data_IF_513951200954
#
_entry.id   IF_513951200954
#
_cell.length_a   1.000
_cell.length_b   1.000
_cell.length_c   1.000
_cell.angle_alpha   90.00
_cell.angle_beta   90.00
_cell.angle_gamma   90.00
#
_symmetry.space_group_name_H-M   'P 1'
#
loop_
_entity.id
_entity.type
_entity.pdbx_description
1 polymer ?
#
# COMPACT_ATOMS: atom_id res chain seq x y z
N UNK A 1 -2.22 6.38 -12.16
CA UNK A 1 -3.23 6.22 -13.62
C UNK A 1 -2.64 6.41 -14.90
N UNK A 2 -0.79 5.71 -14.69
CA UNK A 2 0.02 6.75 -15.60
C UNK A 2 0.27 5.06 -16.14
N UNK A 3 0.90 5.83 -18.01
CA UNK A 3 1.44 4.63 -19.45
C UNK A 3 2.54 3.70 -18.11
N UNK A 4 3.78 4.74 -17.34
CA UNK A 4 4.85 4.68 -17.07
C UNK A 4 4.43 3.34 -15.94
N UNK A 5 3.49 3.34 -15.11
CA UNK A 5 3.33 2.56 -14.34
C UNK A 5 3.34 0.96 -14.71
N UNK A 6 3.40 1.21 -16.20
CA UNK A 6 3.62 -0.83 -16.99
C UNK A 6 5.22 -1.17 -16.27
N UNK A 7 6.23 0.08 -16.58
CA UNK A 7 7.80 -0.05 -16.02
C UNK A 7 7.80 -0.41 -14.78
N UNK A 8 7.03 0.06 -14.27
CA UNK A 8 7.23 -0.24 -12.50
C UNK A 8 6.50 -1.96 -12.40
N UNK A 9 5.54 -2.38 -13.13
CA UNK A 9 4.92 -3.57 -12.63
C UNK A 9 6.12 -4.57 -13.50
N UNK A 10 6.72 -4.55 -14.93
CA UNK A 10 7.88 -4.92 -14.92
C UNK A 10 9.22 -5.00 -13.99
N UNK A 11 9.21 -3.86 -13.32
CA UNK A 11 10.24 -4.20 -12.22
C UNK A 11 9.65 -5.02 -10.91
N UNK A 12 8.94 -5.04 -10.16
CA UNK A 12 7.73 -5.67 -9.73
C UNK A 12 8.31 -7.28 -10.06
N UNK A 13 7.59 -7.70 -11.37
CA UNK A 13 7.95 -9.20 -11.85
C UNK A 13 9.64 -9.42 -11.65
N UNK A 14 10.22 -8.77 -12.27
CA UNK A 14 11.71 -8.95 -12.47
C UNK A 14 12.20 -9.17 -10.75
N UNK A 15 11.97 -8.69 -9.59
CA UNK A 15 12.37 -8.57 -8.42
C UNK A 15 11.01 -9.65 -6.97
N UNK A 16 10.11 -9.66 -8.04
CA UNK A 16 8.93 -10.65 -7.26
C UNK A 16 8.50 -9.60 -6.21
N UNK A 17 8.25 -8.52 -6.09
CA UNK A 17 7.95 -7.64 -4.85
C UNK A 17 6.47 -7.07 -5.34
N UNK A 18 5.45 -6.87 -4.36
CA UNK A 18 4.49 -6.37 -4.48
C UNK A 18 4.15 -4.84 -4.25
N UNK A 19 3.59 -4.30 -4.99
CA UNK A 19 2.91 -2.44 -4.82
C UNK A 19 1.62 -2.37 -4.84
N UNK A 20 0.95 -1.35 -4.17
CA UNK A 20 -0.48 -0.81 -3.95
C UNK A 20 -0.65 0.56 -4.69
N UNK A 21 -1.00 0.50 -6.02
CA UNK A 21 -1.60 1.30 -6.76
C UNK A 21 -3.07 1.95 -6.57
N UNK A 22 -2.81 3.42 -6.21
CA UNK A 22 -3.71 4.33 -6.01
C UNK A 22 -4.22 4.90 -6.91
N UNK A 23 -5.79 4.46 -7.50
CA UNK A 23 -5.90 4.80 -9.21
C UNK A 23 -7.04 6.19 -8.54
N UNK A 24 -6.91 6.90 -10.13
CA UNK A 24 -8.17 7.95 -9.97
C UNK A 24 -9.16 7.65 -10.79
N UNK A 25 -10.26 6.90 -10.76
CA UNK A 25 -10.97 6.65 -11.74
C UNK A 25 -11.78 7.58 -12.79
N UNK A 26 -11.69 8.96 -12.32
CA UNK A 26 -12.17 10.45 -13.10
C UNK A 26 -11.74 10.91 -14.09
N UNK A 27 -9.75 10.38 -13.80
CA UNK A 27 -8.55 10.69 -14.64
C UNK A 27 -8.12 9.71 -15.87
N UNK A 28 -9.36 8.12 -15.98
CA UNK A 28 -8.64 7.70 -17.48
C UNK A 28 -9.39 8.51 -18.25
N UNK A 29 -8.40 8.14 -19.07
CA UNK A 29 -8.19 9.06 -20.68
C UNK A 29 -9.17 8.09 -21.57
N UNK A 30 -9.63 8.88 -22.43
CA UNK A 30 -10.49 8.69 -23.45
C UNK A 30 -10.07 7.28 -24.17
N UNK A 31 -10.65 6.29 -24.77
CA UNK A 31 -10.20 5.64 -26.00
C UNK A 31 -9.85 6.62 -26.79
N UNK A 32 -8.62 6.13 -27.45
CA UNK A 32 -8.07 6.86 -28.93
C UNK A 32 -7.27 8.28 -28.47
N UNK A 33 -6.94 8.10 -27.32
CA UNK A 33 -6.28 9.44 -26.89
C UNK A 33 -4.62 9.06 -26.98
N UNK A 34 -4.35 10.36 -27.43
CA UNK A 34 -2.69 9.86 -27.94
C UNK A 34 -2.05 11.13 -27.34
N UNK A 35 -0.64 10.88 -26.81
CA UNK A 35 0.18 12.23 -26.32
C UNK A 35 1.44 12.60 -27.38
N UNK A 36 1.58 13.68 -27.73
CA UNK A 36 2.88 14.33 -27.85
C UNK A 36 4.22 13.04 -27.65
N UNK A 37 5.13 13.34 -28.50
CA UNK A 37 7.03 13.17 -28.01
C UNK A 37 7.45 13.86 -27.21
N UNK A 38 7.55 12.94 -26.05
CA UNK A 38 8.19 13.46 -24.91
C UNK A 38 7.01 14.20 -23.65
N UNK A 39 5.64 13.84 -23.62
CA UNK A 39 5.17 13.77 -22.63
C UNK A 39 5.52 12.79 -21.58
N UNK A 40 5.64 13.35 -20.50
CA UNK A 40 5.76 12.53 -19.32
C UNK A 40 4.61 12.16 -18.25
N UNK A 41 3.88 12.81 -18.64
CA UNK A 41 2.22 12.81 -17.95
C UNK A 41 1.42 12.07 -18.92
N UNK A 42 1.07 10.52 -18.48
CA UNK A 42 0.42 10.00 -20.07
C UNK A 42 -1.02 9.16 -19.10
N UNK A 43 -1.41 9.25 -18.89
CA UNK A 43 -3.02 9.08 -18.44
C UNK A 43 -3.40 7.52 -19.10
N UNK A 44 -3.21 6.53 -18.64
CA UNK A 44 -4.32 5.34 -19.12
C UNK A 44 -5.63 5.41 -19.18
N UNK A 45 -6.09 4.54 -20.61
CA UNK A 45 -7.53 4.46 -20.99
C UNK A 45 -8.07 3.75 -19.90
N UNK A 46 -9.61 3.08 -19.33
CA UNK A 46 -9.93 2.52 -18.48
C UNK A 46 -9.81 0.89 -18.78
N UNK A 47 -9.85 0.75 -19.68
CA UNK A 47 -9.47 -0.26 -21.17
C UNK A 47 -7.99 -1.23 -20.62
N UNK A 48 -6.95 0.01 -20.76
CA UNK A 48 -5.72 -0.16 -20.29
C UNK A 48 -5.35 -0.25 -18.95
N UNK A 49 -6.04 0.17 -18.06
CA UNK A 49 -5.62 0.18 -16.53
C UNK A 49 -6.70 -1.31 -16.07
N UNK A 50 -7.77 -1.55 -16.65
CA UNK A 50 -7.84 -3.11 -16.27
C UNK A 50 -6.85 -3.58 -16.43
N UNK A 51 -6.50 -4.27 -17.56
CA UNK A 51 -5.06 -4.63 -18.39
C UNK A 51 -3.88 -5.06 -17.53
N UNK A 52 -3.80 -3.55 -16.93
CA UNK A 52 -2.30 -3.44 -16.41
C UNK A 52 -2.28 -3.70 -14.94
N UNK A 53 -3.45 -3.32 -14.28
CA UNK A 53 -3.14 -3.55 -13.20
C UNK A 53 -4.19 -4.95 -12.35
N UNK A 54 -4.49 -5.67 -13.07
CA UNK A 54 -5.04 -6.86 -13.14
C UNK A 54 -4.20 -7.87 -12.76
N UNK A 55 -3.02 -7.54 -12.00
CA UNK A 55 -1.98 -7.85 -11.75
C UNK A 55 -1.37 -8.84 -10.37
N UNK A 56 -1.24 -10.48 -10.58
CA UNK A 56 -0.90 -10.99 -9.21
C UNK A 56 -0.23 -9.91 -8.07
N UNK A 57 0.64 -9.25 -8.35
CA UNK A 57 1.86 -7.99 -7.52
C UNK A 57 1.13 -7.08 -7.67
N UNK A 58 0.09 -6.91 -7.41
CA UNK A 58 -0.36 -5.67 -7.50
C UNK A 58 -1.64 -5.06 -7.04
N UNK A 59 -1.69 -4.58 -5.94
CA UNK A 59 -3.23 -4.24 -5.34
C UNK A 59 -3.26 -2.66 -5.70
N UNK A 60 -5.18 -3.22 -6.41
CA UNK A 60 -5.85 -1.40 -6.27
C UNK A 60 -6.24 -0.75 -5.14
N UNK A 61 -5.97 0.55 -5.42
CA UNK A 61 -6.46 1.76 -4.24
C UNK A 61 -6.99 2.82 -4.47
N UNK A 62 -7.96 3.04 -4.00
CA UNK A 62 -8.92 4.49 -4.00
C UNK A 62 -7.86 5.79 -3.63
N UNK A 63 -8.03 6.90 -4.47
CA UNK A 63 -7.17 8.11 -4.97
C UNK A 63 -7.51 9.05 -4.87
N UNK A 64 -9.35 8.98 -4.07
CA UNK A 64 -10.76 10.14 -4.71
C UNK A 64 -10.68 9.81 -6.48
N UNK A 65 -11.83 9.66 -6.55
CA UNK A 65 -12.63 10.22 -7.98
C UNK A 65 -12.00 11.13 -8.82
N UNK A 66 -11.55 12.55 -8.27
CA UNK A 66 -11.19 13.42 -9.18
C UNK A 66 -9.75 14.04 -8.49
N UNK A 67 -9.28 13.17 -7.95
CA UNK A 67 -8.02 13.95 -7.01
C UNK A 67 -8.29 15.55 -6.36
N UNK A 68 -9.29 15.75 -5.51
CA UNK A 68 -9.83 16.71 -5.31
C UNK A 68 -8.50 17.29 -3.99
N UNK A 69 -8.78 18.34 -3.27
CA UNK A 69 -8.48 18.41 -1.64
C UNK A 69 -9.55 18.18 -0.75
N UNK A 70 -9.71 17.31 -0.78
CA UNK A 70 -10.66 16.42 0.46
C UNK A 70 -11.06 17.47 1.50
N UNK A 71 -10.26 17.65 2.45
CA UNK A 71 -10.24 18.56 3.27
C UNK A 71 -11.02 20.25 2.65
N UNK A 72 -11.37 20.50 1.82
CA UNK A 72 -11.83 21.67 1.26
C UNK A 72 -12.64 21.38 1.11
N UNK A 73 -13.84 20.22 0.79
CA UNK A 73 -14.69 19.64 0.43
C UNK A 73 -15.96 19.61 1.68
N UNK A 74 -16.74 19.68 1.41
CA UNK A 74 -17.97 19.30 2.29
C UNK A 74 -17.96 17.84 2.81
N UNK A 75 -18.26 17.49 4.29
CA UNK A 75 -18.35 16.29 4.28
C UNK A 75 -19.29 14.92 3.62
N UNK A 76 -20.64 15.75 2.42
CA UNK A 76 -20.96 15.00 1.72
C UNK A 76 -20.20 14.58 0.60
N UNK A 77 -19.58 15.85 0.31
CA UNK A 77 -18.92 15.59 -1.38
C UNK A 77 -16.87 14.89 -0.91
N UNK A 78 -16.58 14.98 0.34
CA UNK A 78 -15.68 13.82 0.87
C UNK A 78 -16.26 12.32 0.67
N UNK A 79 -17.34 12.24 1.16
CA UNK A 79 -18.12 10.93 1.21
C UNK A 79 -18.64 10.55 -0.19
N UNK A 80 -19.27 11.10 -1.22
CA UNK A 80 -19.16 10.82 -2.75
C UNK A 80 -18.22 10.66 -3.11
N UNK A 81 -16.73 11.44 -3.04
CA UNK A 81 -15.85 11.51 -4.06
C UNK A 81 -15.03 9.93 -3.85
N UNK A 82 -14.79 9.52 -2.40
CA UNK A 82 -14.32 8.24 -1.80
C UNK A 82 -14.96 7.20 -2.69
N UNK A 83 -16.59 7.20 -2.22
CA UNK A 83 -17.60 6.00 -2.80
C UNK A 83 -17.49 6.06 -4.58
N UNK A 84 -17.72 7.12 -5.12
CA UNK A 84 -17.55 7.25 -6.50
C UNK A 84 -16.26 6.42 -6.66
N UNK A 85 -15.36 6.88 -6.09
CA UNK A 85 -14.08 5.91 -6.88
C UNK A 85 -13.67 4.44 -6.77
N UNK A 86 -14.33 4.14 -5.05
CA UNK A 86 -14.54 2.74 -5.00
C UNK A 86 -15.67 1.93 -5.53
N UNK A 87 -16.60 2.13 -5.98
CA UNK A 87 -17.54 2.12 -6.86
C UNK A 87 -17.11 1.58 -7.87
N UNK A 88 -16.17 2.49 -8.79
CA UNK A 88 -15.67 2.44 -10.02
C UNK A 88 -14.33 1.48 -9.96
N UNK A 89 -13.71 1.30 -9.31
CA UNK A 89 -12.44 0.51 -8.88
C UNK A 89 -12.95 -0.94 -8.61
N UNK A 90 -13.66 -1.61 -7.72
CA UNK A 90 -14.91 -2.63 -7.46
C UNK A 90 -15.84 -3.05 -8.46
N UNK A 91 -15.83 -2.32 -9.34
CA UNK A 91 -16.63 -2.75 -10.30
C UNK A 91 -15.46 -3.20 -11.16
N UNK A 92 -14.68 -2.55 -11.85
CA UNK A 92 -13.38 -2.88 -12.88
C UNK A 92 -12.37 -4.09 -12.41
N UNK A 93 -12.38 -3.86 -11.09
CA UNK A 93 -11.51 -5.03 -10.67
C UNK A 93 -12.30 -6.70 -9.70
N UNK A 94 -13.29 -6.68 -9.59
CA UNK A 94 -14.08 -7.48 -9.03
C UNK A 94 -14.14 -7.76 -7.70
N UNK A 95 -13.71 -6.42 -6.90
CA UNK A 95 -13.18 -7.22 -5.40
C UNK A 95 -13.60 -5.61 -4.21
N UNK A 96 -13.20 -6.15 -3.28
CA UNK A 96 -13.52 -5.10 -2.23
C UNK A 96 -12.44 -3.86 -2.62
N UNK A 97 -12.32 -2.38 -2.33
CA UNK A 97 -11.45 -1.46 -2.33
C UNK A 97 -11.24 -0.59 -1.05
N UNK A 98 -10.38 -1.06 -0.33
CA UNK A 98 -10.70 -0.63 1.17
C UNK A 98 -9.22 0.07 1.77
N UNK A 99 -8.42 0.00 0.64
CA UNK A 99 -7.09 1.24 1.19
C UNK A 99 -7.03 2.24 0.06
N UNK A 100 -6.60 3.77 0.63
CA UNK A 100 -6.80 5.10 -0.17
C UNK A 100 -5.62 5.35 0.12
N UNK A 101 -5.05 6.65 -0.74
CA UNK A 101 -3.96 7.34 -0.28
C UNK A 101 -4.53 8.73 -0.49
N UNK A 102 -4.06 9.73 0.31
CA UNK A 102 -4.93 10.92 0.16
C UNK A 102 -3.97 11.93 -0.38
N UNK A 103 -5.29 12.02 -1.66
CA UNK A 103 -4.94 13.58 -2.50
C UNK A 103 -3.94 14.09 -1.85
N UNK A 104 -2.79 14.67 -2.45
CA UNK A 104 -1.87 15.74 -1.98
C UNK A 104 -1.52 15.43 -0.44
N UNK A 105 -2.07 14.77 -0.05
CA UNK A 105 -1.37 14.52 1.60
C UNK A 105 -2.26 14.56 2.33
N UNK A 106 -3.18 15.97 2.62
CA UNK A 106 -3.76 16.49 3.57
C UNK A 106 -5.15 15.67 3.88
N UNK A 107 -5.08 15.74 5.87
CA UNK A 107 -6.65 15.09 6.27
C UNK A 107 -6.48 15.92 7.26
N UNK A 108 -8.10 15.38 8.14
CA UNK A 108 -8.28 16.22 9.01
C UNK A 108 -9.24 14.98 9.49
N UNK A 109 -9.70 15.20 11.26
CA UNK A 109 -10.50 14.57 12.06
C UNK A 109 -11.56 14.35 11.09
N UNK A 110 -12.15 15.22 10.40
CA UNK A 110 -13.56 14.93 9.89
C UNK A 110 -13.29 13.95 8.76
N UNK A 111 -12.36 14.15 8.09
CA UNK A 111 -12.14 13.04 6.98
C UNK A 111 -12.26 11.77 7.29
N UNK A 112 -11.53 11.63 8.20
CA UNK A 112 -11.00 10.24 8.98
C UNK A 112 -12.22 9.46 9.62
N UNK A 113 -13.33 10.61 10.16
CA UNK A 113 -14.50 9.61 10.60
C UNK A 113 -15.31 9.38 9.29
N UNK A 114 -15.60 10.24 7.89
CA UNK A 114 -16.10 9.79 6.49
C UNK A 114 -15.58 8.28 5.96
N UNK A 115 -14.13 8.66 5.81
CA UNK A 115 -13.36 7.50 5.18
C UNK A 115 -13.57 6.33 6.20
N UNK A 116 -13.92 6.27 7.36
CA UNK A 116 -14.70 5.47 8.06
C UNK A 116 -15.55 4.80 7.82
N UNK A 117 -16.32 5.57 7.80
CA UNK A 117 -18.10 5.27 7.10
C UNK A 117 -18.36 5.22 6.20
N UNK A 118 -16.92 4.84 4.80
CA UNK A 118 -16.97 4.89 3.16
C UNK A 118 -16.12 3.23 3.59
N UNK A 119 -16.03 2.51 4.45
CA UNK A 119 -15.64 1.79 4.57
C UNK A 119 -14.21 1.16 3.85
N UNK A 120 -13.25 2.81 4.26
CA UNK A 120 -11.85 2.73 3.86
C UNK A 120 -11.42 1.89 5.34
N UNK A 121 -10.17 0.91 5.04
CA UNK A 121 -9.38 0.90 6.25
C UNK A 121 -8.08 1.23 6.74
N UNK A 122 -7.42 1.44 5.79
CA UNK A 122 -6.17 2.08 5.56
C UNK A 122 -5.89 3.35 4.40
N UNK A 123 -5.30 4.67 5.53
CA UNK A 123 -5.08 5.62 3.81
C UNK A 123 -3.38 6.27 4.27
N UNK A 124 -3.28 6.09 3.23
CA UNK A 124 -1.44 6.38 2.80
C UNK A 124 -1.25 8.21 3.01
N UNK A 125 -0.25 8.77 3.91
CA UNK A 125 -0.29 10.19 4.46
C UNK A 125 1.22 10.66 3.44
N UNK A 126 1.44 11.73 3.18
CA UNK A 126 3.36 12.02 2.27
C UNK A 126 4.11 12.09 3.44
N UNK A 127 3.85 11.79 4.44
CA UNK A 127 4.80 12.33 5.85
C UNK A 127 6.03 11.09 6.06
N UNK A 128 7.32 11.67 5.14
CA UNK A 128 8.34 10.49 5.55
C UNK A 128 8.79 10.82 6.99
N UNK A 129 8.60 8.99 7.64
CA UNK A 129 9.13 9.30 9.03
C UNK A 129 10.65 8.94 9.18
N UNK A 130 11.11 8.03 8.21
CA UNK A 130 12.95 7.79 8.00
C UNK A 130 12.63 6.48 9.35
N UNK A 131 11.95 5.91 9.02
CA UNK A 131 11.56 4.73 10.66
C UNK A 131 11.14 3.24 9.87
N UNK A 132 10.74 2.27 10.74
CA UNK A 132 10.62 1.59 10.64
C UNK A 132 9.36 0.79 11.25
N UNK A 133 8.25 1.42 11.62
CA UNK A 133 7.35 1.51 12.82
C UNK A 133 6.14 0.84 12.15
N UNK A 134 5.74 0.27 12.14
CA UNK A 134 4.39 -0.02 12.36
C UNK A 134 3.17 0.96 12.63
N UNK A 135 2.26 1.74 11.54
CA UNK A 135 1.23 2.29 11.72
C UNK A 135 0.50 2.49 13.38
N UNK A 136 0.69 3.84 13.85
CA UNK A 136 -0.29 3.59 15.61
C UNK A 136 -1.89 4.11 14.85
N UNK A 137 -1.65 4.74 13.61
CA UNK A 137 -3.03 4.89 12.88
C UNK A 137 -3.42 4.15 10.89
N UNK A 138 -4.11 3.48 11.11
CA UNK A 138 -4.11 2.94 9.74
C UNK A 138 -4.54 4.27 8.77
N UNK A 139 -5.45 5.02 9.33
CA UNK A 139 -5.64 5.82 8.38
C UNK A 139 -5.28 7.39 8.46
N UNK A 140 -4.09 7.41 9.01
CA UNK A 140 -3.23 8.27 9.17
C UNK A 140 -1.66 7.79 8.70
N UNK A 141 -1.72 6.50 8.04
CA UNK A 141 -0.12 5.83 7.54
C UNK A 141 1.01 6.62 7.25
N UNK A 142 1.64 7.23 7.99
CA UNK A 142 2.97 7.53 7.40
C UNK A 142 4.31 6.23 6.70
N UNK A 143 4.46 7.16 5.21
CA UNK A 143 5.33 6.19 4.94
C UNK A 143 6.39 6.33 5.44
N UNK A 144 7.74 5.31 5.29
CA UNK A 144 9.26 5.47 5.58
C UNK A 144 10.02 6.68 4.70
N UNK A 145 9.58 6.47 3.72
CA UNK A 145 9.84 7.96 2.53
C UNK A 145 9.69 7.73 1.52
N UNK A 146 9.62 8.66 0.78
CA UNK A 146 9.26 8.88 -0.88
C UNK A 146 10.59 8.38 -1.25
N UNK A 147 10.70 7.62 -2.47
CA UNK A 147 11.29 7.13 -3.84
C UNK A 147 12.98 8.15 -3.84
N UNK A 148 12.42 9.58 -4.27
CA UNK A 148 13.41 10.19 -4.14
C UNK A 148 14.18 11.17 -2.66
N UNK A 149 13.84 10.62 -1.61
CA UNK A 149 14.67 10.44 -0.27
C UNK A 149 15.95 10.33 -0.46
N UNK A 150 16.78 11.56 -0.21
CA UNK A 150 18.56 11.56 -0.44
C UNK A 150 18.81 10.38 0.14
N UNK A 151 17.76 9.95 2.25
CA UNK A 151 18.48 8.87 2.30
C UNK A 151 18.10 7.45 2.29
N UNK A 152 17.30 7.18 0.71
CA UNK A 152 16.78 5.94 0.73
C UNK A 152 17.22 4.57 0.84
N UNK A 153 19.08 5.01 0.22
CA UNK A 153 19.31 3.61 0.01
C UNK A 153 20.42 3.63 1.52
N UNK A 154 20.26 4.42 2.01
CA UNK A 154 21.08 4.08 3.94
C UNK A 154 19.84 3.88 4.33
N UNK A 155 18.46 4.29 4.24
CA UNK A 155 17.36 3.12 4.71
C UNK A 155 17.53 2.02 4.23
N UNK A 156 17.65 2.00 2.68
CA UNK A 156 17.48 0.54 2.16
C UNK A 156 18.43 -0.59 3.03
N UNK A 157 19.98 -0.07 3.37
CA UNK A 157 20.69 -0.67 3.92
C UNK A 157 21.06 -1.33 5.67
N UNK A 158 20.15 0.30 5.78
CA UNK A 158 19.98 0.29 7.69
C UNK A 158 18.58 -1.30 7.79
N UNK A 159 17.58 -1.16 7.02
CA UNK A 159 16.44 -2.39 7.40
C UNK A 159 17.37 -3.44 6.60
N UNK A 160 18.22 -3.52 5.42
CA UNK A 160 18.86 -5.61 5.37
C UNK A 160 19.39 -5.42 6.06
N UNK A 161 20.09 -5.01 6.87
CA UNK A 161 21.15 -4.85 7.96
C UNK A 161 20.70 -5.29 9.19
N UNK A 162 19.62 -5.22 9.69
CA UNK A 162 19.09 -5.68 11.35
C UNK A 162 18.23 -7.16 10.87
N UNK A 163 18.99 -7.67 12.53
CA UNK A 163 18.66 -8.80 12.81
C UNK A 163 18.38 -8.99 14.25
N UNK A 164 17.59 -10.30 14.33
CA UNK A 164 17.20 -10.20 15.55
C UNK A 164 16.12 -9.02 16.23
N UNK A 165 15.32 -9.25 15.36
CA UNK A 165 14.20 -7.75 15.92
C UNK A 165 13.16 -8.36 16.27
N UNK A 166 13.46 -7.81 17.95
CA UNK A 166 12.19 -7.91 19.01
C UNK A 166 10.81 -7.32 18.71
N UNK A 167 10.37 -6.63 17.29
CA UNK A 167 8.98 -6.64 16.60
C UNK A 167 9.20 -6.17 14.99
N UNK A 168 8.04 -6.70 14.46
CA UNK A 168 7.82 -6.39 13.07
C UNK A 168 8.32 -4.73 12.71
N UNK A 169 9.23 -4.91 11.38
CA UNK A 169 9.12 -3.67 11.15
C UNK A 169 9.11 -3.43 9.62
N UNK A 170 8.64 -2.30 9.47
CA UNK A 170 7.84 -1.68 8.10
C UNK A 170 8.97 -1.09 7.16
N UNK A 171 9.41 -1.20 5.65
CA UNK A 171 9.73 -0.42 5.22
C UNK A 171 9.09 -0.27 3.86
N UNK A 172 8.23 0.96 3.45
CA UNK A 172 7.33 1.94 3.13
C UNK A 172 7.65 2.35 2.38
N UNK A 173 8.38 2.52 1.07
CA UNK A 173 8.60 3.72 -0.13
C UNK A 173 7.57 3.64 -0.78
N UNK A 174 6.82 5.07 -1.50
CA UNK A 174 6.12 5.70 -2.09
C UNK A 174 6.35 6.43 -3.07
N UNK A 175 5.76 7.02 -4.15
CA UNK A 175 5.92 7.71 -4.86
C UNK A 175 5.45 8.02 -6.01
N UNK A 176 5.38 8.43 -7.31
CA UNK A 176 4.38 8.56 -8.72
C UNK A 176 5.64 7.83 -9.98
N UNK A 177 5.03 6.85 -10.67
CA UNK A 177 6.43 6.31 -12.05
C UNK A 177 6.65 7.31 -13.17
N UNK A 178 5.39 8.84 -13.08
CA UNK A 178 5.47 9.64 -14.14
C UNK A 178 7.07 10.68 -13.52
N UNK A 179 7.61 10.49 -12.46
CA UNK A 179 8.67 10.96 -11.92
C UNK A 179 9.98 10.28 -11.93
N UNK A 180 10.04 8.95 -12.25
CA UNK A 180 10.57 8.50 -12.69
C UNK A 180 11.16 8.83 -14.23
N UNK A 181 10.20 8.79 -15.24
CA UNK A 181 10.62 9.39 -16.37
C UNK A 181 10.85 10.87 -16.88
N UNK A 182 9.96 11.75 -16.27
CA UNK A 182 10.52 12.99 -16.12
C UNK A 182 12.10 13.48 -15.62
N UNK A 183 12.53 12.96 -14.63
CA UNK A 183 13.84 13.09 -13.69
C UNK A 183 14.86 11.68 -14.26
N UNK A 184 14.61 10.82 -15.86
CA UNK A 184 15.53 10.08 -15.97
C UNK A 184 16.12 9.22 -15.43
N UNK A 185 15.47 8.61 -13.87
CA UNK A 185 16.20 7.68 -12.91
C UNK A 185 15.70 6.83 -12.44
N UNK A 186 14.43 5.69 -13.82
CA UNK A 186 14.50 4.59 -13.53
C UNK A 186 15.56 3.58 -12.86
N UNK A 187 16.96 3.90 -13.24
CA UNK A 187 17.76 3.47 -12.68
C UNK A 187 17.73 3.15 -11.16
N UNK A 188 18.00 4.12 -10.55
CA UNK A 188 17.18 4.18 -8.64
C UNK A 188 16.50 3.26 -8.08
N UNK A 189 15.08 3.06 -9.07
CA UNK A 189 14.32 2.11 -8.97
C UNK A 189 14.82 0.81 -8.68
N UNK A 190 15.02 0.33 -9.40
CA UNK A 190 15.76 -0.88 -10.26
C UNK A 190 16.87 -1.12 -9.47
N UNK A 191 17.95 -0.07 -8.60
CA UNK A 191 18.89 -0.45 -7.68
C UNK A 191 18.41 -0.37 -6.52
N UNK A 192 17.05 0.29 -6.23
CA UNK A 192 16.94 -0.07 -4.65
C UNK A 192 16.19 -1.50 -4.82
N UNK A 193 15.19 -1.86 -5.67
CA UNK A 193 14.43 -3.02 -5.66
C UNK A 193 15.73 -4.31 -5.38
N UNK A 194 16.55 -4.05 -6.72
CA UNK A 194 18.05 -4.97 -6.23
C UNK A 194 18.11 -5.28 -5.38
N UNK A 195 18.51 -4.02 -4.08
CA UNK A 195 18.97 -4.38 -2.61
C UNK A 195 18.07 -4.52 -1.51
N UNK A 196 17.09 -4.74 -1.73
CA UNK A 196 15.80 -5.04 -1.29
C UNK A 196 15.25 -6.55 -1.26
N UNK A 197 15.02 -7.04 -2.09
CA UNK A 197 14.85 -7.99 -2.93
C UNK A 197 15.38 -9.35 -2.69
N UNK A 198 14.61 -10.49 -2.84
CA UNK A 198 15.23 -11.77 -2.22
C UNK A 198 15.95 -12.18 -0.85
N UNK A 199 15.12 -11.65 -0.29
CA UNK A 199 15.59 -11.48 1.47
C UNK A 199 14.72 -12.77 2.12
N UNK A 200 15.14 -13.44 2.47
CA UNK A 200 14.37 -14.43 2.99
C UNK A 200 13.38 -14.67 4.72
N UNK A 201 14.01 -13.14 4.83
CA UNK A 201 13.34 -12.53 6.07
C UNK A 201 12.67 -11.48 5.92
N UNK A 202 12.32 -11.22 4.92
CA UNK A 202 11.84 -9.99 4.07
C UNK A 202 10.31 -10.50 3.42
N UNK A 203 9.01 -10.18 4.45
CA UNK A 203 8.08 -10.21 3.56
C UNK A 203 7.33 -9.07 2.23
N UNK A 204 7.42 -9.38 0.77
CA UNK A 204 6.87 -8.37 0.27
C UNK A 204 5.57 -8.39 -0.15
N UNK A 205 5.13 -7.14 0.56
CA UNK A 205 3.35 -7.12 0.84
C UNK A 205 2.80 -5.82 0.16
N UNK A 206 1.58 -6.10 -0.39
CA UNK A 206 0.99 -4.93 -0.49
C UNK A 206 0.43 -4.29 0.63
N UNK A 207 -0.33 -2.97 0.63
CA UNK A 207 -0.52 -2.55 1.84
C UNK A 207 -1.98 -3.09 2.45
N UNK A 208 -2.86 -3.49 1.88
CA UNK A 208 -4.42 -4.45 2.03
C UNK A 208 -3.39 -5.53 3.31
N UNK A 209 -2.65 -6.30 2.37
CA UNK A 209 -2.29 -7.43 2.96
C UNK A 209 -1.00 -7.48 4.32
N UNK A 210 -0.67 -5.84 4.37
CA UNK A 210 -0.18 -5.68 5.55
C UNK A 210 -1.14 -5.30 6.69
N UNK A 211 -2.02 -4.63 6.14
CA UNK A 211 -3.25 -4.39 7.32
C UNK A 211 -3.97 -5.35 7.64
N UNK A 212 -4.32 -5.96 6.98
CA UNK A 212 -5.11 -7.30 7.27
C UNK A 212 -4.53 -8.91 8.17
N UNK A 213 -3.00 -8.42 8.42
CA UNK A 213 -2.33 -9.78 8.57
C UNK A 213 -2.19 -8.62 10.25
N UNK A 214 -1.54 -7.55 10.43
CA UNK A 214 -1.70 -6.83 11.38
C UNK A 214 -2.97 -6.97 12.10
N UNK A 215 -3.55 -6.73 11.53
CA UNK A 215 -5.11 -6.53 12.28
C UNK A 215 -5.32 -7.61 12.82
N UNK A 216 -5.17 -9.14 12.14
CA UNK A 216 -5.29 -10.31 12.02
C UNK A 216 -4.73 -10.75 13.68
N UNK A 217 -3.28 -10.56 13.36
CA UNK A 217 -2.68 -10.80 14.94
C UNK A 217 -2.99 -10.06 15.99
N UNK A 218 -3.04 -8.49 16.20
CA UNK A 218 -3.84 -7.65 16.90
C UNK A 218 -5.09 -8.34 17.82
N UNK A 219 -5.66 -9.20 16.85
CA UNK A 219 -7.02 -10.36 17.43
C UNK A 219 -6.94 -11.06 17.93
N UNK A 220 -6.04 -11.96 17.99
CA UNK A 220 -5.90 -12.53 18.86
C UNK A 220 -6.25 -12.77 20.14
N UNK A 221 -6.73 -13.55 20.59
CA UNK A 221 -7.31 -14.05 21.90
C UNK A 221 -6.32 -15.10 22.68
N UNK A 222 -5.94 -14.52 24.08
CA UNK A 222 -5.02 -15.28 24.59
C UNK A 222 -5.69 -16.04 26.35
N UNK A 223 -5.89 -17.12 26.35
CA UNK A 223 -6.47 -17.29 27.76
C UNK A 223 -5.39 -16.86 29.12
N UNK A 224 -6.08 -16.61 29.90
CA UNK A 224 -5.37 -15.86 31.23
C UNK A 224 -4.16 -16.71 31.81
N UNK A 225 -3.86 -17.78 31.39
CA UNK A 225 -2.70 -18.71 32.28
C UNK A 225 -1.72 -19.05 30.63
N UNK A 226 -1.72 -18.25 29.85
CA UNK A 226 -0.97 -17.95 28.33
C UNK A 226 -0.92 -19.50 27.31
N UNK A 227 -1.77 -20.66 27.88
CA UNK A 227 -1.48 -21.96 27.25
C UNK A 227 -2.70 -21.81 25.93
N UNK A 228 -3.39 -21.12 25.81
CA UNK A 228 -4.15 -21.09 24.74
C UNK A 228 -4.81 -20.01 24.45
N UNK A 229 -4.35 -19.92 22.80
CA UNK A 229 -4.51 -18.98 21.84
C UNK A 229 -5.39 -18.99 20.54
N UNK A 230 -6.10 -18.25 20.48
CA UNK A 230 -7.58 -18.03 19.37
C UNK A 230 -7.10 -17.30 18.27
N UNK A 231 -7.16 -17.69 17.27
CA UNK A 231 -6.93 -16.59 15.98
C UNK A 231 -8.83 -16.55 15.76
N UNK A 232 -9.72 -15.54 15.86
CA UNK A 232 -11.25 -15.14 15.24
C UNK A 232 -11.11 -14.94 14.13
N UNK A 233 -9.94 -14.76 13.27
CA UNK A 233 -9.55 -14.23 11.73
C UNK A 233 -9.74 -15.39 10.96
N UNK A 234 -9.48 -15.32 9.75
CA UNK A 234 -9.13 -16.36 8.61
C UNK A 234 -8.28 -16.09 8.45
N UNK A 235 -6.92 -15.28 8.81
CA UNK A 235 -5.48 -15.24 7.82
C UNK A 235 -4.64 -15.92 9.16
N UNK A 236 -4.07 -16.73 8.56
CA UNK A 236 -3.03 -17.29 9.46
C UNK A 236 -2.19 -16.29 10.00
N UNK A 237 -1.59 -16.71 11.55
CA UNK A 237 -0.90 -15.59 12.06
C UNK A 237 0.01 -16.26 12.58
N UNK A 238 1.36 -15.80 12.71
CA UNK A 238 2.67 -16.62 13.22
C UNK A 238 3.06 -15.97 14.41
N UNK A 239 3.27 -16.92 15.77
CA UNK A 239 3.81 -16.23 17.13
C UNK A 239 4.69 -16.84 17.39
N UNK A 240 5.85 -16.47 18.01
CA UNK A 240 6.83 -16.88 18.41
C UNK A 240 6.77 -16.99 20.18
N UNK A 241 7.18 -18.72 20.58
CA UNK A 241 7.06 -18.47 22.20
C UNK A 241 8.04 -19.25 22.31
N UNK A 242 8.96 -18.92 23.32
CA UNK A 242 10.14 -19.82 23.69
C UNK A 242 10.74 -20.11 23.20
N UNK A 243 11.62 -19.44 22.32
CA UNK A 243 11.84 -19.44 20.66
C UNK A 243 11.43 -20.19 19.58
N UNK A 244 10.43 -20.61 20.14
CA UNK A 244 9.66 -21.97 19.01
C UNK A 244 8.53 -20.71 18.34
N UNK A 245 8.51 -20.42 16.71
CA UNK A 245 7.46 -20.38 15.70
C UNK A 245 6.29 -20.84 15.52
N UNK A 246 4.67 -20.87 16.27
CA UNK A 246 3.92 -21.40 16.02
C UNK A 246 2.76 -20.37 14.81
N UNK A 247 2.04 -21.74 14.20
CA UNK A 247 1.13 -21.17 12.90
C UNK A 247 0.15 -21.00 13.80
N UNK A 248 -0.70 -20.37 13.94
CA UNK A 248 -2.18 -19.82 13.92
C UNK A 248 -3.16 -19.95 13.11
N UNK A 249 -4.11 -20.92 12.89
CA UNK A 249 -4.87 -20.69 11.48
C UNK A 249 -6.33 -20.59 12.59
N UNK A 250 -6.60 -21.21 13.51
CA UNK A 250 -8.01 -21.45 14.75
C UNK A 250 -7.38 -21.42 15.85
N UNK A 251 -7.27 -22.31 16.52
CA UNK A 251 -6.25 -22.34 18.03
C UNK A 251 -5.21 -23.08 18.19
N UNK A 252 -4.05 -22.39 19.00
CA UNK A 252 -3.07 -23.34 19.02
C UNK A 252 -3.39 -23.97 21.14
N UNK A 253 -3.26 -24.89 21.42
CA UNK A 253 -3.26 -25.50 22.62
C UNK A 253 -1.68 -25.52 23.30
N UNK A 254 -1.06 -24.90 24.09
CA UNK A 254 0.00 -25.43 24.70
C UNK A 254 0.19 -26.76 25.91
N UNK A 255 0.73 -27.35 25.80
CA UNK A 255 0.82 -28.92 26.92
C UNK A 255 1.67 -28.69 27.79
#
# INVERSE_FOLDING_TARGET
CMEEDADLIELLEKYQMKATFNLIPGWFAKEGTTYPEGETYRLVTEKKAKEMYEHPLVEVANHGNEHKYMTSLTPLEMAEDTILCRKALEHLYGGLVRGMAYPYGWYDETLLDILKQCGITYCRTVESTETFDLPENWLAWNPTCHHDNENLFQLTEKFVSKQNVERPLLFYVWGHTFEFERNKNWDRMDKFMQKVSGKEDVWYATNGEIYEYVNAYEKLVYSADGKYIYNPSKIPVWVEIDGTCYKIEDELIMK
#
